data_IF_561439745618
#
_entry.id   IF_561439745618
#
_cell.length_a   1.000
_cell.length_b   1.000
_cell.length_c   1.000
_cell.angle_alpha   90.00
_cell.angle_beta   90.00
_cell.angle_gamma   90.00
#
_symmetry.space_group_name_H-M   'P 1'
#
loop_
_entity.id
_entity.type
_entity.pdbx_description
1 polymer ?
#
# COMPACT_ATOMS: atom_id res chain seq x y z
N UNK A 1 -26.25 25.16 14.78
CA UNK A 1 -25.38 23.33 14.83
C UNK A 1 -25.29 23.23 13.31
N UNK A 2 -23.82 23.83 12.83
CA UNK A 2 -23.60 23.26 11.64
C UNK A 2 -23.64 21.36 11.65
N UNK A 3 -24.34 21.51 10.74
CA UNK A 3 -24.29 19.86 10.32
C UNK A 3 -22.96 19.09 10.02
N UNK A 4 -22.72 17.93 10.25
CA UNK A 4 -21.51 17.31 9.92
C UNK A 4 -21.16 16.75 8.57
N UNK A 5 -21.85 17.56 7.66
CA UNK A 5 -21.94 17.64 6.61
C UNK A 5 -21.52 18.90 5.63
N UNK A 6 -21.74 19.68 6.51
CA UNK A 6 -21.24 21.06 6.27
C UNK A 6 -19.65 21.49 6.69
N UNK A 7 -19.83 20.84 7.48
CA UNK A 7 -17.85 20.75 8.00
C UNK A 7 -17.33 20.19 6.84
N UNK A 8 -18.21 18.99 6.34
CA UNK A 8 -16.93 18.43 5.13
C UNK A 8 -16.74 19.04 3.63
N UNK A 9 -17.56 19.75 3.76
CA UNK A 9 -17.43 20.65 2.29
C UNK A 9 -16.55 21.44 1.85
N UNK A 10 -15.35 21.89 3.16
CA UNK A 10 -14.19 22.36 3.02
C UNK A 10 -13.00 21.71 3.20
N UNK A 11 -13.26 20.16 3.47
CA UNK A 11 -12.31 19.37 4.54
C UNK A 11 -11.12 19.17 2.63
N UNK A 12 -10.00 19.88 3.15
CA UNK A 12 -8.70 18.94 2.73
C UNK A 12 -8.14 17.67 2.61
N UNK A 13 -8.04 17.49 4.02
CA UNK A 13 -8.19 15.81 4.23
C UNK A 13 -9.25 15.15 4.81
N UNK A 14 -9.35 14.04 4.28
CA UNK A 14 -10.76 13.19 4.83
C UNK A 14 -9.86 11.78 5.15
N UNK A 15 -10.12 11.30 6.32
CA UNK A 15 -10.00 9.87 6.85
C UNK A 15 -10.95 9.19 6.77
N UNK A 16 -10.99 7.76 6.53
CA UNK A 16 -11.90 7.10 6.10
C UNK A 16 -11.65 5.87 6.94
N UNK A 17 -12.54 5.18 7.66
CA UNK A 17 -12.24 3.67 8.59
C UNK A 17 -13.22 2.75 7.84
N UNK A 18 -12.69 1.53 7.70
CA UNK A 18 -13.48 0.39 7.29
C UNK A 18 -13.57 -0.23 8.67
N UNK A 19 -15.17 -0.67 8.63
CA UNK A 19 -15.19 -1.65 9.45
C UNK A 19 -16.24 -2.61 8.99
N UNK A 20 -16.70 -3.63 9.60
CA UNK A 20 -17.63 -5.05 9.10
C UNK A 20 -19.12 -4.42 9.86
N UNK A 21 -19.48 -4.00 9.15
CA UNK A 21 -20.94 -3.49 9.15
C UNK A 21 -22.36 -3.84 8.18
N UNK A 22 -23.26 -4.05 8.23
CA UNK A 22 -24.81 -4.24 7.41
C UNK A 22 -25.35 -3.03 7.21
N UNK A 23 -25.16 -2.03 6.10
CA UNK A 23 -26.13 -1.46 5.55
C UNK A 23 -25.68 0.39 6.13
N UNK A 24 -24.86 0.55 5.40
CA UNK A 24 -25.78 2.01 5.11
C UNK A 24 -25.26 2.86 3.74
N UNK A 25 -26.25 3.25 3.21
CA UNK A 25 -26.09 3.39 1.71
C UNK A 25 -26.27 5.16 2.05
N UNK A 26 -24.88 5.88 2.06
CA UNK A 26 -24.54 7.02 1.83
C UNK A 26 -24.35 7.37 0.37
N UNK A 27 -25.46 8.48 0.17
CA UNK A 27 -25.03 9.35 -1.16
C UNK A 27 -23.76 9.66 -1.72
N UNK A 28 -23.36 9.64 -3.34
CA UNK A 28 -22.25 9.97 -3.29
C UNK A 28 -22.24 11.85 -3.59
N UNK A 29 -21.16 12.51 -3.11
CA UNK A 29 -21.10 13.61 -3.21
C UNK A 29 -19.49 14.15 -3.14
N UNK A 30 -19.40 15.75 -4.03
CA UNK A 30 -18.44 15.67 -4.46
C UNK A 30 -17.38 16.81 -2.85
N UNK A 31 -16.21 16.62 -3.06
CA UNK A 31 -15.57 16.89 -1.77
C UNK A 31 -14.44 17.93 -2.88
N UNK A 32 -14.93 19.27 -3.38
CA UNK A 32 -13.89 19.51 -4.50
C UNK A 32 -12.76 20.21 -3.88
N UNK A 33 -12.38 19.95 -2.54
CA UNK A 33 -10.75 20.77 -2.33
C UNK A 33 -10.34 19.29 -1.23
N UNK A 34 -11.18 18.43 -1.96
CA UNK A 34 -10.63 16.98 -0.83
C UNK A 34 -9.12 17.10 -1.97
N UNK A 35 -7.38 17.06 -1.15
CA UNK A 35 -6.90 16.84 -1.62
C UNK A 35 -6.21 15.44 -1.11
N UNK A 36 -5.83 14.86 -0.16
CA UNK A 36 -5.42 13.77 0.73
C UNK A 36 -6.90 12.84 1.15
N UNK A 37 -6.61 11.78 0.81
CA UNK A 37 -7.67 10.10 1.32
C UNK A 37 -7.12 9.61 1.74
N UNK A 38 -6.96 9.46 3.15
CA UNK A 38 -6.41 8.38 4.21
C UNK A 38 -7.62 7.18 4.60
N UNK A 39 -7.27 6.04 3.68
CA UNK A 39 -7.98 4.94 4.23
C UNK A 39 -7.15 3.89 5.39
N UNK A 40 -7.73 3.75 6.20
CA UNK A 40 -8.01 3.15 7.51
C UNK A 40 -8.63 2.04 8.10
N UNK A 41 -8.30 0.97 8.67
CA UNK A 41 -9.01 0.25 9.39
C UNK A 41 -9.08 0.62 10.78
N UNK A 42 -10.46 0.46 11.17
CA UNK A 42 -10.67 0.58 12.69
C UNK A 42 -9.87 -0.15 13.95
N UNK A 43 -8.81 -0.50 13.44
CA UNK A 43 -8.16 -0.75 14.87
C UNK A 43 -7.10 -0.42 15.17
N UNK A 44 -7.02 0.83 14.65
CA UNK A 44 -6.00 2.32 14.60
C UNK A 44 -7.08 3.44 14.96
N UNK A 45 -7.41 3.98 15.58
CA UNK A 45 -8.15 4.93 16.17
C UNK A 45 -7.17 5.79 17.11
N UNK A 46 -7.08 7.49 15.56
CA UNK A 46 -6.71 8.20 16.31
C UNK A 46 -7.82 8.89 16.97
N UNK A 47 -8.04 9.62 18.02
CA UNK A 47 -9.39 9.83 19.10
C UNK A 47 -9.72 11.44 18.62
N UNK A 48 -9.09 11.87 17.55
CA UNK A 48 -9.46 13.30 17.08
C UNK A 48 -9.81 13.93 15.71
N UNK A 49 -10.49 12.78 14.59
CA UNK A 49 -10.49 13.16 13.33
C UNK A 49 -12.02 13.06 12.93
N UNK A 50 -12.47 13.78 11.97
CA UNK A 50 -13.82 13.77 11.59
C UNK A 50 -13.77 12.40 11.20
N UNK A 51 -14.59 11.41 11.65
CA UNK A 51 -14.89 10.12 11.58
C UNK A 51 -15.83 9.90 10.01
N UNK A 52 -15.63 9.01 8.70
CA UNK A 52 -17.02 8.82 8.05
C UNK A 52 -16.15 6.79 7.87
N UNK A 53 -16.98 6.72 8.36
CA UNK A 53 -17.40 4.90 8.37
C UNK A 53 -17.78 4.43 6.91
N UNK A 54 -17.35 3.29 6.39
CA UNK A 54 -18.31 2.99 5.09
C UNK A 54 -18.01 1.14 5.29
N UNK A 55 -18.73 0.90 4.54
CA UNK A 55 -19.44 -0.56 4.57
C UNK A 55 -18.87 -0.68 3.49
N UNK A 56 -17.85 -1.93 2.58
CA UNK A 56 -17.99 -2.45 1.39
C UNK A 56 -18.13 -3.78 1.12
N UNK A 57 -18.65 -4.31 2.37
CA UNK A 57 -18.01 -6.04 2.28
C UNK A 57 -19.56 -6.65 3.10
N UNK A 58 -20.23 -7.16 2.36
CA UNK A 58 -21.65 -7.49 2.38
C UNK A 58 -21.16 -9.04 2.63
N UNK A 59 -21.60 -10.16 4.23
CA UNK A 59 -21.20 -11.50 4.24
C UNK A 59 -23.10 -11.61 3.70
N UNK A 60 -22.96 -12.63 2.63
CA UNK A 60 -23.94 -13.21 2.57
C UNK A 60 -24.06 -15.06 2.07
N UNK A 61 -24.27 -15.67 2.87
CA UNK A 61 -24.68 -16.84 2.75
C UNK A 61 -22.80 -17.96 2.95
N UNK A 62 -21.85 -16.72 3.38
CA UNK A 62 -21.05 -17.70 4.35
C UNK A 62 -19.73 -16.49 2.84
N UNK A 63 -20.37 -15.82 2.05
CA UNK A 63 -19.78 -15.54 0.50
C UNK A 63 -19.05 -13.90 0.99
N UNK A 64 -18.02 -13.42 0.60
CA UNK A 64 -17.66 -12.03 0.87
C UNK A 64 -18.27 -11.33 -0.42
N UNK A 65 -19.20 -10.68 -1.04
CA UNK A 65 -19.79 -9.62 -1.75
C UNK A 65 -18.77 -8.42 -1.78
N UNK A 66 -17.88 -8.16 -2.88
CA UNK A 66 -16.98 -6.80 -3.05
C UNK A 66 -18.51 -5.64 -3.37
N UNK A 67 -18.86 -4.45 -2.64
CA UNK A 67 -19.90 -3.65 -3.21
C UNK A 67 -18.95 -2.31 -2.89
N UNK A 68 -18.79 -1.85 -3.98
CA UNK A 68 -17.85 -0.31 -4.14
C UNK A 68 -18.65 0.61 -3.42
N UNK A 69 -17.73 1.06 -2.58
CA UNK A 69 -18.82 2.65 -1.57
C UNK A 69 -19.09 3.52 -2.86
N UNK A 70 -20.07 3.75 -3.11
CA UNK A 70 -21.08 4.88 -3.81
C UNK A 70 -20.79 6.17 -3.56
N UNK A 71 -20.39 6.90 -2.30
CA UNK A 71 -19.32 7.77 -1.56
C UNK A 71 -18.09 8.40 -2.47
N UNK A 72 -17.38 7.07 -2.34
CA UNK A 72 -15.65 7.34 -3.37
C UNK A 72 -16.12 7.57 -4.64
N UNK A 73 -17.47 7.29 -4.82
CA UNK A 73 -17.18 7.12 -6.91
C UNK A 73 -16.82 8.87 -7.26
N UNK A 74 -17.19 10.32 -6.81
CA UNK A 74 -16.93 11.07 -7.38
C UNK A 74 -15.48 11.88 -6.53
N UNK A 75 -14.85 10.59 -5.52
CA UNK A 75 -13.54 11.44 -5.15
C UNK A 75 -12.78 11.56 -6.32
N UNK A 76 -11.48 12.33 -6.06
CA UNK A 76 -10.57 11.97 -6.83
C UNK A 76 -9.15 12.60 -6.23
N UNK A 77 -8.87 12.18 -5.21
CA UNK A 77 -7.71 12.72 -4.02
C UNK A 77 -6.69 13.38 -5.09
N UNK A 78 -5.85 13.87 -4.89
CA UNK A 78 -4.79 14.09 -5.12
C UNK A 78 -3.58 13.44 -4.85
N UNK A 79 -3.39 12.92 -3.55
CA UNK A 79 -3.12 12.13 -2.57
C UNK A 79 -3.82 10.72 -1.87
N UNK A 80 -3.40 9.75 -1.96
CA UNK A 80 -3.79 8.18 -1.39
C UNK A 80 -2.78 8.06 -0.14
N UNK A 81 -3.49 7.73 1.07
CA UNK A 81 -2.91 7.19 2.00
C UNK A 81 -3.55 5.57 2.16
N UNK A 82 -3.51 5.01 2.21
CA UNK A 82 -3.57 3.13 2.60
C UNK A 82 -2.80 3.00 3.60
N UNK A 83 -3.38 3.06 5.20
CA UNK A 83 -2.96 2.04 6.56
C UNK A 83 -3.40 0.91 6.20
N UNK A 84 -2.77 0.06 6.67
CA UNK A 84 -2.93 -1.47 7.23
C UNK A 84 -2.66 -2.48 5.34
N UNK A 85 -1.88 -1.75 4.73
CA UNK A 85 -1.53 -2.30 3.57
C UNK A 85 -0.86 -3.21 3.73
N UNK A 86 -1.57 -4.47 3.44
CA UNK A 86 -0.86 -6.22 3.31
C UNK A 86 0.52 -6.00 2.66
N UNK A 87 1.68 -6.51 3.44
CA UNK A 87 3.10 -7.12 2.91
C UNK A 87 2.50 -7.42 1.53
N UNK A 88 1.75 -8.40 1.52
CA UNK A 88 1.43 -9.47 0.87
C UNK A 88 0.69 -9.40 -0.84
N UNK A 89 0.21 -7.71 -0.71
CA UNK A 89 -0.95 -7.84 -2.22
C UNK A 89 -0.83 -5.87 -2.03
N UNK A 90 -0.54 -5.59 -2.85
CA UNK A 90 -0.61 -4.25 -3.42
C UNK A 90 -1.97 -4.32 -4.50
N UNK A 91 -3.18 -4.07 -3.97
CA UNK A 91 -4.32 -4.28 -3.98
C UNK A 91 -5.20 -2.71 -4.02
N UNK A 92 -6.34 -2.69 -4.55
CA UNK A 92 -7.55 -1.41 -4.71
C UNK A 92 -8.25 -2.37 -3.63
N UNK A 93 -8.35 -1.68 -2.27
CA UNK A 93 -8.70 -2.15 -0.59
C UNK A 93 -10.13 -2.90 -0.99
N UNK A 94 -11.09 -3.88 -0.38
CA UNK A 94 -12.37 -3.73 -0.95
C UNK A 94 -13.06 -3.41 -0.57
N UNK A 95 -14.58 -2.47 -0.94
CA UNK A 95 -15.18 -1.78 -1.56
C UNK A 95 -14.63 -0.54 -2.08
N UNK A 96 -13.48 -0.22 -2.17
CA UNK A 96 -13.02 1.17 -3.15
C UNK A 96 -12.98 0.74 -4.15
N UNK A 97 -13.57 1.68 -5.02
CA UNK A 97 -14.01 2.10 -6.47
C UNK A 97 -12.39 2.02 -6.92
N UNK A 98 -11.45 1.88 -8.03
CA UNK A 98 -10.42 1.81 -8.00
C UNK A 98 -10.19 2.99 -8.89
N UNK A 99 -10.85 3.54 -9.63
CA UNK A 99 -11.13 5.05 -10.22
C UNK A 99 -10.91 5.99 -9.28
N UNK A 100 -10.94 5.91 -7.89
CA UNK A 100 -10.12 6.19 -6.63
C UNK A 100 -8.73 7.28 -6.91
N UNK A 101 -8.11 6.31 -7.39
CA UNK A 101 -6.42 6.07 -7.83
C UNK A 101 -6.14 6.40 -8.94
N UNK A 102 -6.90 6.63 -10.01
CA UNK A 102 -6.79 6.28 -11.12
C UNK A 102 -6.23 8.64 -11.16
N UNK A 103 -6.51 9.13 -10.44
CA UNK A 103 -5.88 11.01 -10.78
C UNK A 103 -5.61 10.91 -9.77
N UNK A 104 -5.05 10.09 -8.95
CA UNK A 104 -3.91 10.57 -7.98
C UNK A 104 -2.54 10.89 -8.50
N UNK A 105 -1.46 11.56 -8.01
CA UNK A 105 -0.04 11.97 -8.23
C UNK A 105 0.37 11.37 -6.88
N UNK A 106 -0.02 11.23 -5.35
CA UNK A 106 0.65 10.74 -4.80
C UNK A 106 -0.16 9.34 -4.11
N UNK A 107 0.56 8.24 -3.77
CA UNK A 107 0.01 6.93 -3.22
C UNK A 107 1.51 6.50 -2.27
N UNK A 108 0.66 6.37 -0.95
CA UNK A 108 1.42 5.95 -0.10
C UNK A 108 0.76 4.75 0.66
N UNK A 109 1.71 3.64 0.66
CA UNK A 109 1.13 2.30 1.74
C UNK A 109 1.93 2.51 2.65
N UNK A 110 0.93 1.69 3.58
CA UNK A 110 1.75 1.46 5.23
C UNK A 110 1.55 0.39 5.51
N UNK A 111 2.37 -0.46 5.33
CA UNK A 111 2.19 -2.09 6.27
C UNK A 111 2.70 -2.51 7.50
N UNK A 112 1.96 -2.40 8.20
CA UNK A 112 2.18 -2.95 10.20
C UNK A 112 3.28 -4.33 9.77
N UNK A 113 4.15 -4.81 10.81
CA UNK A 113 4.91 -5.35 11.07
C UNK A 113 4.50 -6.82 11.61
N UNK A 114 2.99 -6.76 12.12
CA UNK A 114 1.96 -7.60 12.20
C UNK A 114 1.02 -7.79 10.92
N UNK A 115 1.24 -8.97 10.18
CA UNK A 115 0.47 -9.28 8.67
C UNK A 115 -0.39 -10.58 8.81
N UNK A 116 -1.48 -10.54 8.21
CA UNK A 116 -3.16 -11.40 7.89
C UNK A 116 -2.39 -12.49 6.90
N UNK A 117 -1.88 -13.70 6.78
CA UNK A 117 -1.05 -14.31 5.49
C UNK A 117 -3.25 -14.47 4.84
N UNK A 118 -3.82 -14.94 5.16
CA UNK A 118 -5.27 -14.82 4.62
C UNK A 118 -5.41 -13.30 3.92
N UNK A 119 -5.27 -13.27 3.02
CA UNK A 119 -6.15 -12.08 1.75
C UNK A 119 -7.34 -12.27 2.00
N UNK A 120 -8.04 -11.39 2.47
CA UNK A 120 -9.46 -11.32 2.51
C UNK A 120 -10.15 -10.96 1.22
N UNK A 121 -10.47 -11.77 0.53
CA UNK A 121 -11.52 -11.43 -0.66
C UNK A 121 -11.03 -11.37 -2.08
N UNK A 122 -11.78 -11.61 -2.61
CA UNK A 122 -11.33 -11.18 -4.59
C UNK A 122 -10.20 -9.99 -4.72
N UNK A 123 -9.26 -9.93 -4.32
CA UNK A 123 -8.31 -8.65 -4.85
C UNK A 123 -8.17 -7.94 -6.19
N UNK A 124 -8.98 -6.62 -6.49
CA UNK A 124 -8.25 -6.21 -7.41
C UNK A 124 -7.18 -5.75 -7.20
N UNK A 125 -6.24 -5.42 -8.78
CA UNK A 125 -5.24 -5.07 -8.90
C UNK A 125 -5.60 -3.76 -8.92
N UNK A 126 -4.61 -2.76 -8.28
CA UNK A 126 -4.20 -1.39 -8.45
C UNK A 126 -4.47 -0.71 -9.83
N UNK A 127 -5.06 -0.04 -10.34
CA UNK A 127 -5.63 0.48 -11.69
C UNK A 127 -4.59 1.17 -12.01
N UNK A 128 -4.19 1.65 -13.43
CA UNK A 128 -3.19 2.87 -14.23
C UNK A 128 -3.27 3.73 -13.21
N UNK A 129 -2.22 4.15 -12.50
CA UNK A 129 -2.38 5.65 -11.81
C UNK A 129 -1.51 6.50 -12.74
N UNK A 130 -1.88 7.34 -14.01
CA UNK A 130 -1.14 7.60 -15.06
C UNK A 130 -0.48 9.15 -14.49
N UNK A 131 -1.26 9.55 -13.82
CA UNK A 131 -0.44 10.76 -13.18
C UNK A 131 0.21 11.01 -12.28
N UNK A 132 0.44 9.60 -11.34
CA UNK A 132 1.58 9.51 -10.43
C UNK A 132 3.04 9.83 -10.76
N UNK A 133 3.41 10.54 -9.30
CA UNK A 133 4.91 11.55 -9.61
C UNK A 133 5.14 10.50 -8.37
N UNK A 134 4.08 10.58 -7.61
CA UNK A 134 5.33 9.43 -6.02
C UNK A 134 4.67 8.25 -5.64
N UNK A 135 5.52 7.45 -5.56
CA UNK A 135 4.91 5.93 -4.97
C UNK A 135 5.42 5.90 -3.26
N UNK A 136 5.10 5.42 -2.25
CA UNK A 136 5.89 5.32 -1.20
C UNK A 136 5.49 4.43 -0.29
N UNK A 137 6.08 3.15 -0.33
CA UNK A 137 5.89 1.90 0.10
C UNK A 137 6.21 1.30 1.83
N UNK A 138 5.72 2.07 3.15
CA UNK A 138 6.19 2.17 4.46
C UNK A 138 6.11 0.67 4.87
N UNK A 139 7.24 0.24 5.51
CA UNK A 139 6.76 -0.41 6.57
C UNK A 139 7.17 -0.05 8.30
N UNK A 140 6.01 -0.14 8.51
CA UNK A 140 5.75 0.79 10.11
C UNK A 140 5.99 -0.17 11.14
N UNK A 141 6.60 0.53 12.24
CA UNK A 141 6.25 -0.30 14.05
C UNK A 141 6.52 1.36 14.53
N UNK A 142 5.76 0.81 15.70
CA UNK A 142 6.18 1.78 16.54
C UNK A 142 7.30 1.28 17.32
N UNK A 143 8.44 0.38 17.19
CA UNK A 143 9.63 0.18 17.86
C UNK A 143 10.55 -0.02 16.67
N UNK A 144 11.76 0.53 17.27
CA UNK A 144 13.23 -0.16 16.52
C UNK A 144 13.73 -1.22 16.28
N UNK A 145 13.03 -1.94 17.86
CA UNK A 145 13.30 -3.71 17.79
C UNK A 145 12.23 -4.25 17.73
N UNK A 146 11.30 -3.88 16.92
CA UNK A 146 10.40 -4.61 16.05
C UNK A 146 10.66 -5.22 15.05
N UNK A 147 9.57 -6.65 14.86
CA UNK A 147 9.79 -7.90 13.79
C UNK A 147 9.16 -8.07 13.47
N UNK A 148 9.32 -8.03 11.79
CA UNK A 148 7.49 -8.38 10.99
C UNK A 148 7.23 -9.86 11.66
N UNK A 149 6.27 -10.20 12.16
CA UNK A 149 5.64 -11.57 11.61
C UNK A 149 4.29 -11.61 11.16
N UNK A 150 3.61 -12.81 10.64
CA UNK A 150 2.37 -12.77 10.88
C UNK A 150 1.78 -12.90 12.19
N UNK A 151 0.36 -12.88 12.08
CA UNK A 151 -0.89 -12.91 12.85
C UNK A 151 -0.64 -14.15 13.30
N UNK A 152 -1.04 -14.59 14.57
CA UNK A 152 -0.72 -15.72 15.92
C UNK A 152 -1.38 -16.82 14.87
N UNK A 153 -2.98 -16.85 14.60
CA UNK A 153 -3.63 -17.05 13.69
C UNK A 153 -3.66 -17.70 12.44
N UNK A 154 -2.09 -17.69 11.90
CA UNK A 154 -2.02 -17.90 10.49
C UNK A 154 -0.45 -18.91 10.63
N UNK A 155 -0.03 -18.66 11.78
CA UNK A 155 1.37 -19.28 12.12
C UNK A 155 1.10 -20.64 11.97
N UNK A 156 0.48 -21.25 12.46
CA UNK A 156 0.23 -23.08 12.23
C UNK A 156 0.07 -23.30 10.35
N UNK A 157 -0.63 -22.35 9.73
CA UNK A 157 -0.51 -22.76 8.49
C UNK A 157 0.05 -22.41 7.30
N UNK A 158 1.21 -21.53 7.71
CA UNK A 158 1.72 -20.97 6.56
C UNK A 158 3.85 -21.21 6.83
N UNK A 159 4.64 -21.72 6.24
CA UNK A 159 5.98 -20.86 6.67
C UNK A 159 5.97 -19.77 6.09
N UNK A 160 6.74 -19.01 7.43
CA UNK A 160 7.36 -17.07 7.09
C UNK A 160 7.49 -17.04 5.58
N UNK A 161 9.00 -17.69 5.33
CA UNK A 161 9.79 -18.14 3.90
C UNK A 161 8.42 -18.03 3.12
N UNK A 162 7.29 -19.05 2.82
CA UNK A 162 6.55 -19.06 2.14
C UNK A 162 5.45 -18.09 1.28
N UNK A 163 5.58 -16.87 2.28
CA UNK A 163 4.94 -15.39 1.71
C UNK A 163 6.38 -14.75 1.64
N UNK A 164 6.99 -14.99 1.85
CA UNK A 164 7.53 -13.74 1.62
C UNK A 164 8.22 -13.27 -0.27
N UNK A 165 8.49 -14.32 -0.97
CA UNK A 165 9.08 -14.66 -2.43
C UNK A 165 7.65 -14.15 -3.37
N UNK A 166 6.35 -14.55 -2.97
CA UNK A 166 5.27 -14.16 -3.64
C UNK A 166 4.73 -12.74 -3.37
N UNK A 167 5.04 -12.11 -2.40
CA UNK A 167 4.93 -10.70 -1.79
C UNK A 167 5.57 -9.75 -2.19
N UNK A 168 6.84 -9.81 -2.39
CA UNK A 168 8.07 -9.34 -2.98
C UNK A 168 8.11 -9.64 -4.44
N UNK A 169 7.45 -10.34 -5.23
CA UNK A 169 6.97 -10.47 -6.61
C UNK A 169 5.41 -9.32 -6.90
N UNK A 170 4.92 -9.25 -6.06
CA UNK A 170 3.45 -8.70 -5.80
C UNK A 170 4.04 -6.78 -6.35
N UNK A 171 4.94 -6.55 -5.28
CA UNK A 171 5.83 -5.00 -4.75
C UNK A 171 6.48 -5.06 -6.19
N UNK A 172 7.01 -5.94 -6.51
CA UNK A 172 8.16 -5.74 -7.61
C UNK A 172 7.10 -5.16 -9.11
N UNK A 173 6.01 -6.19 -9.01
CA UNK A 173 5.00 -5.87 -10.31
C UNK A 173 4.59 -4.83 -10.36
N UNK A 174 3.69 -3.93 -9.34
CA UNK A 174 3.28 -2.54 -9.32
C UNK A 174 4.56 -1.78 -9.24
N UNK A 175 5.62 -1.57 -9.26
CA UNK A 175 6.71 -0.87 -8.95
C UNK A 175 6.94 -0.90 -10.53
N UNK A 176 6.88 -1.96 -11.39
CA UNK A 176 7.14 -1.95 -12.54
C UNK A 176 6.11 -1.53 -12.91
N UNK A 177 5.22 -1.47 -13.16
CA UNK A 177 3.73 -0.61 -13.75
C UNK A 177 3.32 0.19 -13.52
N UNK A 178 4.48 1.35 -12.58
CA UNK A 178 3.64 2.39 -12.73
C UNK A 178 4.92 3.04 -13.51
N UNK A 179 3.81 4.50 -13.71
CA UNK A 179 4.72 5.60 -14.55
C UNK A 179 6.04 5.68 -14.74
N UNK A 180 6.83 5.97 -15.92
CA UNK A 180 8.29 6.12 -15.36
C UNK A 180 8.63 7.27 -14.93
N UNK A 181 7.89 7.93 -15.02
CA UNK A 181 8.51 9.48 -13.90
C UNK A 181 8.26 9.12 -12.76
N UNK A 182 7.78 8.30 -12.03
CA UNK A 182 7.09 7.85 -10.96
C UNK A 182 8.68 7.86 -9.82
N UNK A 183 8.70 8.67 -8.71
CA UNK A 183 9.54 8.50 -7.69
C UNK A 183 9.11 7.48 -6.94
N UNK A 184 10.03 6.33 -6.48
CA UNK A 184 9.66 5.21 -5.52
C UNK A 184 10.41 5.58 -4.41
N UNK A 185 9.50 5.50 -3.13
CA UNK A 185 10.76 5.23 -1.66
C UNK A 185 9.67 4.12 -1.52
N UNK A 186 10.90 3.30 -0.68
CA UNK A 186 10.79 2.25 0.20
C UNK A 186 11.07 2.62 1.41
N UNK A 187 10.42 2.75 2.54
CA UNK A 187 10.58 2.69 3.97
C UNK A 187 10.81 1.85 4.95
N UNK A 188 12.20 1.93 5.68
CA UNK A 188 12.17 0.43 6.57
C UNK A 188 12.41 -0.74 6.14
N UNK A 189 13.35 -1.12 4.92
CA UNK A 189 12.90 -2.06 4.66
C UNK A 189 13.74 -3.30 5.45
N UNK A 190 14.24 -2.97 5.77
CA UNK A 190 15.57 -3.87 6.83
C UNK A 190 14.47 -4.07 8.39
N UNK A 191 13.46 -3.63 8.67
CA UNK A 191 12.51 -4.70 9.50
C UNK A 191 12.09 -5.95 9.15
N UNK A 192 12.18 -5.68 7.35
CA UNK A 192 11.77 -7.24 6.80
C UNK A 192 12.64 -8.23 6.86
N UNK A 193 13.42 -8.20 7.68
CA UNK A 193 14.34 -9.23 8.07
C UNK A 193 13.60 -10.55 8.81
N UNK A 194 12.78 -10.51 9.04
CA UNK A 194 12.72 -11.58 10.05
C UNK A 194 11.52 -12.87 9.17
N UNK A 195 11.33 -12.83 8.46
CA UNK A 195 10.91 -13.84 7.34
C UNK A 195 12.22 -15.12 7.29
N UNK A 196 12.38 -15.38 8.82
CA UNK A 196 12.84 -16.73 8.67
C UNK A 196 15.11 -16.44 9.18
N UNK A 197 15.34 -15.48 9.55
CA UNK A 197 16.59 -15.57 9.96
C UNK A 197 16.95 -14.26 10.90
N UNK A 198 17.58 -14.80 11.95
CA UNK A 198 17.72 -13.35 13.04
C UNK A 198 18.89 -12.52 13.36
N UNK A 199 19.64 -13.28 12.57
CA UNK A 199 21.07 -12.50 11.72
C UNK A 199 21.44 -11.59 11.47
N UNK A 200 20.27 -10.87 10.33
CA UNK A 200 21.15 -10.11 9.34
C UNK A 200 21.13 -8.73 9.72
N UNK A 201 21.72 -7.74 9.31
CA UNK A 201 21.74 -6.54 9.45
C UNK A 201 20.74 -5.91 8.63
N UNK A 202 20.48 -4.51 9.17
CA UNK A 202 19.51 -3.46 8.35
C UNK A 202 19.92 -3.49 7.20
N UNK A 203 21.44 -2.95 7.23
CA UNK A 203 21.80 -2.63 5.63
C UNK A 203 21.93 -3.87 4.54
N UNK A 204 22.45 -5.45 5.38
CA UNK A 204 22.49 -6.81 4.34
C UNK A 204 20.77 -6.63 3.89
N UNK A 205 20.17 -6.68 4.86
CA UNK A 205 18.51 -7.03 4.58
C UNK A 205 18.18 -5.85 3.08
N UNK A 206 18.07 -4.53 3.85
CA UNK A 206 18.35 -3.67 2.32
C UNK A 206 18.75 -3.91 1.02
N UNK A 207 19.70 -4.26 0.65
CA UNK A 207 20.85 -4.81 -0.30
C UNK A 207 19.94 -5.77 -0.88
N UNK A 208 19.48 -6.85 0.19
CA UNK A 208 18.70 -8.33 -0.35
C UNK A 208 17.67 -7.82 -0.58
N UNK A 209 16.91 -7.22 -0.50
CA UNK A 209 15.46 -6.58 -1.26
C UNK A 209 15.24 -6.23 -2.08
N UNK A 210 16.55 -4.88 -2.07
CA UNK A 210 17.08 -4.46 -3.63
C UNK A 210 17.53 -5.23 -4.81
N UNK A 211 17.92 -6.14 -4.70
CA UNK A 211 18.67 -7.53 -4.88
C UNK A 211 17.38 -8.29 -5.70
N UNK A 212 16.68 -8.80 -5.01
CA UNK A 212 15.42 -9.68 -5.06
C UNK A 212 14.22 -9.00 -6.03
N UNK A 213 13.92 -7.44 -5.34
CA UNK A 213 12.89 -6.79 -6.25
C UNK A 213 13.33 -6.21 -7.84
N UNK A 214 14.82 -6.71 -8.35
CA UNK A 214 15.40 -6.36 -9.31
C UNK A 214 15.25 -7.91 -10.17
N UNK A 215 15.85 -8.92 -9.51
CA UNK A 215 15.57 -10.31 -10.19
C UNK A 215 14.12 -10.94 -10.39
N UNK A 216 13.50 -10.30 -9.70
CA UNK A 216 11.72 -11.02 -9.61
C UNK A 216 11.01 -9.87 -11.22
N UNK A 217 11.91 -8.40 -10.91
CA UNK A 217 11.28 -8.34 -12.15
C UNK A 217 11.75 -8.34 -13.56
N UNK A 218 13.10 -8.65 -13.15
CA UNK A 218 13.82 -9.61 -14.19
C UNK A 218 12.87 -10.92 -14.66
N UNK A 219 12.85 -11.85 -14.04
CA UNK A 219 12.40 -13.37 -13.96
C UNK A 219 10.60 -13.06 -14.64
N UNK A 220 9.89 -12.06 -13.92
CA UNK A 220 8.40 -12.31 -14.54
C UNK A 220 8.60 -11.59 -15.95
N UNK A 221 9.65 -11.12 -16.12
CA UNK A 221 9.63 -10.49 -17.78
C UNK A 221 10.55 -11.62 -18.78
N UNK A 222 11.12 -12.33 -18.24
CA UNK A 222 11.69 -13.39 -18.61
C UNK A 222 10.89 -14.57 -19.50
N UNK A 223 9.45 -14.82 -18.28
CA UNK A 223 8.48 -15.36 -18.19
C UNK A 223 7.32 -14.94 -19.08
N UNK A 224 7.82 -14.07 -19.23
CA UNK A 224 5.99 -13.43 -19.66
C UNK A 224 5.00 -12.90 -18.89
N UNK A 225 5.31 -12.92 -17.62
CA UNK A 225 4.30 -13.13 -15.92
C UNK A 225 3.60 -11.82 -16.63
N UNK A 226 3.87 -10.72 -17.11
CA UNK A 226 2.92 -9.30 -17.81
C UNK A 226 2.06 -9.66 -18.85
N UNK A 227 0.92 -9.75 -18.07
CA UNK A 227 -0.39 -10.30 -19.19
C UNK A 227 -0.56 -9.25 -20.52
N UNK A 228 0.46 -8.36 -20.59
CA UNK A 228 0.31 -7.55 -22.16
C UNK A 228 1.54 -7.77 -22.47
N UNK A 229 2.13 -9.11 -22.24
CA UNK A 229 3.57 -9.06 -22.80
C UNK A 229 4.17 -10.83 -23.10
N UNK A 230 2.96 -11.87 -22.38
CA UNK A 230 2.89 -13.23 -22.79
C UNK A 230 3.19 -13.76 -23.76
N UNK A 231 3.88 -13.03 -24.77
CA UNK A 231 4.26 -13.78 -26.18
C UNK A 231 5.71 -12.83 -26.33
N UNK A 232 6.20 -11.93 -25.82
CA UNK A 232 7.67 -11.97 -26.18
C UNK A 232 8.67 -12.47 -25.20
N UNK A 233 9.01 -13.49 -26.00
CA UNK A 233 10.91 -13.83 -26.16
C UNK A 233 11.56 -13.16 -25.53
N UNK A 234 12.86 -12.99 -25.72
CA UNK A 234 14.08 -12.89 -25.91
C UNK A 234 14.36 -12.08 -27.41
N UNK A 235 13.46 -11.40 -27.75
CA UNK A 235 13.50 -10.36 -28.61
C UNK A 235 13.84 -8.97 -28.38
N UNK A 236 14.09 -8.21 -29.37
CA UNK A 236 14.11 -6.78 -29.06
C UNK A 236 12.90 -6.22 -27.73
N UNK A 237 12.12 -6.27 -28.15
CA UNK A 237 10.90 -5.22 -26.89
C UNK A 237 11.12 -6.70 -25.52
N UNK A 238 11.77 -7.85 -25.51
CA UNK A 238 12.21 -8.27 -24.53
C UNK A 238 13.39 -7.79 -23.62
N UNK A 239 14.39 -7.29 -24.70
CA UNK A 239 15.61 -6.13 -24.02
C UNK A 239 14.79 -5.29 -23.42
N UNK A 240 14.30 -4.46 -24.45
CA UNK A 240 13.85 -3.35 -23.26
C UNK A 240 12.80 -2.92 -22.35
N UNK A 241 11.86 -4.31 -22.44
CA UNK A 241 11.69 -4.53 -20.67
C UNK A 241 12.58 -4.88 -19.80
N UNK A 242 13.70 -5.36 -20.40
CA UNK A 242 15.13 -5.71 -19.12
C UNK A 242 15.75 -4.52 -18.91
N UNK A 243 15.49 -3.43 -19.92
CA UNK A 243 16.21 -2.20 -19.66
C UNK A 243 15.01 -1.23 -19.40
N UNK A 244 13.68 -1.55 -18.96
CA UNK A 244 13.29 -0.38 -18.03
C UNK A 244 13.00 -1.41 -16.92
N UNK A 245 13.03 -2.89 -16.54
CA UNK A 245 13.32 -3.16 -15.57
C UNK A 245 14.37 -2.63 -14.77
N UNK A 246 15.71 -2.80 -14.92
CA UNK A 246 16.84 -2.11 -14.61
C UNK A 246 17.07 -1.24 -14.02
N UNK A 247 16.70 0.36 -15.42
CA UNK A 247 16.41 1.87 -14.66
C UNK A 247 15.39 1.46 -14.00
N UNK A 248 14.26 0.97 -13.43
CA UNK A 248 13.43 1.06 -12.62
C UNK A 248 14.14 0.70 -11.10
N UNK A 249 14.46 -0.62 -11.02
CA UNK A 249 15.38 -0.89 -10.38
C UNK A 249 16.22 -0.56 -9.11
N UNK A 250 17.37 0.37 -9.88
CA UNK A 250 18.29 1.44 -9.70
C UNK A 250 17.55 2.38 -9.07
N UNK A 251 16.62 3.17 -9.52
CA UNK A 251 15.77 4.36 -9.32
C UNK A 251 14.97 4.71 -8.07
N UNK A 252 15.18 3.38 -7.77
CA UNK A 252 13.77 2.92 -5.87
C UNK A 252 14.87 3.39 -5.14
N UNK A 253 14.80 4.68 -4.54
CA UNK A 253 14.97 5.03 -3.06
C UNK A 253 14.89 4.14 -1.80
N UNK A 254 15.68 3.87 -1.63
CA UNK A 254 15.32 2.46 0.17
C UNK A 254 15.98 4.19 1.17
N UNK A 255 14.89 3.82 1.83
CA UNK A 255 15.42 5.11 3.52
C UNK A 255 15.07 4.22 4.91
N UNK A 256 15.99 4.60 5.67
CA UNK A 256 15.38 4.13 7.02
C UNK A 256 14.28 5.13 7.73
N UNK A 257 13.57 4.84 8.57
CA UNK A 257 12.58 5.50 8.98
C UNK A 257 12.81 7.05 9.36
N UNK A 258 14.47 7.01 10.01
CA UNK A 258 14.75 8.74 10.03
C UNK A 258 14.77 9.07 9.60
N UNK A 259 15.79 8.82 8.47
CA UNK A 259 16.08 9.54 7.00
C UNK A 259 14.22 10.12 6.16
N UNK A 260 13.41 9.19 6.78
CA UNK A 260 12.04 9.42 6.02
C UNK A 260 11.70 10.74 6.68
N UNK A 261 11.59 10.57 8.44
CA UNK A 261 11.26 11.46 8.35
C UNK A 261 12.11 12.81 9.09
N UNK A 262 13.29 12.89 8.42
CA UNK A 262 13.84 14.04 7.86
C UNK A 262 13.14 14.82 6.48
N UNK A 263 12.70 14.09 5.70
CA UNK A 263 12.04 14.94 4.82
C UNK A 263 10.76 15.57 5.41
N UNK A 264 10.10 15.76 6.44
CA UNK A 264 9.19 16.26 7.05
C UNK A 264 7.71 15.80 5.63
N UNK A 265 7.26 15.17 5.16
CA UNK A 265 6.39 14.43 4.47
C UNK A 265 5.73 13.64 4.94
N UNK A 266 5.53 13.27 6.26
CA UNK A 266 5.00 12.56 7.08
C UNK A 266 3.92 13.08 8.19
N UNK A 267 4.49 14.87 8.63
CA UNK A 267 3.22 15.44 9.50
C UNK A 267 2.19 15.57 9.31
N UNK A 268 0.90 15.07 8.05
CA UNK A 268 -0.20 14.99 7.66
C UNK A 268 -0.76 13.56 7.66
N UNK A 269 0.51 12.67 8.11
CA UNK A 269 -0.18 11.45 8.24
C UNK A 269 -0.03 10.96 9.67
N UNK A 270 1.00 11.20 10.18
CA UNK A 270 1.46 10.28 11.95
C UNK A 270 1.75 11.91 13.12
N UNK A 271 1.07 11.26 13.99
CA UNK A 271 0.77 12.09 15.27
C UNK A 271 2.59 12.23 15.45
N UNK A 272 3.26 13.33 16.46
CA UNK A 272 4.26 13.18 16.99
C UNK A 272 4.61 12.32 18.15
N UNK A 273 3.30 11.15 18.47
CA UNK A 273 3.47 10.94 19.62
C UNK A 273 4.17 9.18 18.87
N UNK A 274 3.55 8.86 17.69
CA UNK A 274 3.53 7.60 16.74
C UNK A 274 4.94 7.62 16.89
N UNK A 275 5.50 8.85 15.86
CA UNK A 275 7.34 8.74 15.87
C UNK A 275 7.84 9.14 16.65
N UNK A 276 7.90 9.33 18.06
CA UNK A 276 8.33 9.39 18.98
C UNK A 276 9.81 8.56 19.31
N UNK A 277 9.38 6.86 18.89
CA UNK A 277 10.57 6.34 19.35
C UNK A 277 11.95 6.62 18.47
N UNK A 278 11.41 6.86 17.06
CA UNK A 278 12.17 7.32 15.86
C UNK A 278 12.63 8.13 15.70
N UNK A 279 12.21 9.51 16.55
CA UNK A 279 12.79 11.01 16.86
C UNK A 279 14.12 10.89 17.47
N UNK A 280 13.95 10.06 18.55
CA UNK A 280 14.58 10.38 19.95
C UNK A 280 14.30 10.74 21.04
#
# INVERSE_FOLDING_TARGET
MMSKIDLMKNAEILEMFFHKHEGNQETSRQLPNLHTLILASSVTMPKNHHMICFTGITHKEGKVEDRPCTFLDNLSPRRIIVHLANLVSIHTPLGIPSKVFEEAEEAEFISPTEVSSKIQGGLKPLPKMKNLKKFTWIFWTDSKTDKWRLKSEDVPLERPDDLFAPNLASLARTIFELPEQTEVLIINSGLVATFGSSSRSYIETQKQIKNDLAQIMYFDISIGVFDEYSHIGFGEEGLELLDKATHRSLKIKYLSMEEYLETQDWRDIWESEEIREWLG
#
